data_IF_694417992240
#
_entry.id   IF_694417992240
#
_cell.length_a   1.000
_cell.length_b   1.000
_cell.length_c   1.000
_cell.angle_alpha   90.00
_cell.angle_beta   90.00
_cell.angle_gamma   90.00
#
_symmetry.space_group_name_H-M   'P 1'
#
loop_
_entity.id
_entity.type
_entity.pdbx_description
1 polymer ?
#
# COMPACT_ATOMS: atom_id res chain seq x y z
N UNK A 1 -25.55 -4.50 5.12
CA UNK A 1 -24.68 -4.21 4.60
C UNK A 1 -23.25 -4.94 4.78
N UNK A 2 -23.00 -5.95 4.34
CA UNK A 2 -22.04 -6.90 5.41
C UNK A 2 -20.98 -7.34 4.13
N UNK A 3 -19.68 -7.32 3.71
CA UNK A 3 -18.83 -8.35 3.12
C UNK A 3 -18.72 -9.32 3.28
N UNK A 4 -18.73 -10.47 2.82
CA UNK A 4 -18.56 -11.69 3.48
C UNK A 4 -16.95 -11.80 3.98
N UNK A 5 -17.03 -12.99 4.64
CA UNK A 5 -15.35 -12.52 5.78
C UNK A 5 -14.09 -13.16 4.53
N UNK A 6 -14.41 -13.44 3.73
CA UNK A 6 -13.57 -14.24 2.53
C UNK A 6 -13.26 -12.80 1.07
N UNK A 7 -13.83 -11.93 1.85
CA UNK A 7 -12.84 -10.52 0.32
C UNK A 7 -12.09 -10.16 0.87
N UNK A 8 -11.19 -9.98 0.04
CA UNK A 8 -9.84 -9.54 0.23
C UNK A 8 -9.65 -8.70 -1.29
N UNK A 9 -8.72 -7.51 -0.68
CA UNK A 9 -8.85 -6.42 -1.40
C UNK A 9 -7.75 -6.88 -2.80
N UNK A 10 -7.83 -5.95 -4.05
CA UNK A 10 -6.89 -6.20 -5.00
C UNK A 10 -5.20 -6.52 -4.42
N UNK A 11 -4.98 -5.54 -3.93
CA UNK A 11 -3.15 -5.41 -3.52
C UNK A 11 -2.58 -6.87 -2.43
N UNK A 12 -3.85 -6.69 -1.08
CA UNK A 12 -3.64 -8.02 -0.57
C UNK A 12 -3.37 -9.53 -1.62
N UNK A 13 -4.14 -9.63 -3.21
CA UNK A 13 -3.86 -10.70 -3.64
C UNK A 13 -2.76 -10.46 -4.74
N UNK A 14 -2.20 -9.52 -4.89
CA UNK A 14 -1.15 -9.31 -5.31
C UNK A 14 -0.27 -9.71 -4.25
N UNK A 15 0.13 -8.73 -3.07
CA UNK A 15 1.14 -9.13 -1.87
C UNK A 15 0.86 -10.67 -1.93
N UNK A 16 0.08 -11.42 -1.59
CA UNK A 16 -0.22 -13.02 -1.42
C UNK A 16 0.93 -13.76 -2.92
N UNK A 17 0.10 -12.94 -4.15
CA UNK A 17 0.90 -13.97 -5.02
C UNK A 17 2.54 -13.27 -5.61
N UNK A 18 3.01 -12.57 -4.49
CA UNK A 18 4.48 -12.16 -4.97
C UNK A 18 4.34 -11.12 -5.49
N UNK A 19 3.38 -10.69 -6.76
CA UNK A 19 3.60 -10.09 -7.88
C UNK A 19 3.39 -8.19 -7.02
N UNK A 20 3.97 -7.05 -8.11
CA UNK A 20 4.11 -5.74 -7.55
C UNK A 20 2.68 -5.51 -7.10
N UNK A 21 2.40 -4.59 -6.13
CA UNK A 21 1.36 -4.26 -5.62
C UNK A 21 1.15 -2.50 -5.76
N UNK A 22 -0.05 -2.12 -5.70
CA UNK A 22 -0.37 -0.46 -6.41
C UNK A 22 -0.01 0.65 -4.85
N UNK A 23 0.13 0.00 -3.86
CA UNK A 23 0.54 0.52 -2.62
C UNK A 23 1.13 2.04 -2.70
N UNK A 24 2.59 1.68 -3.08
CA UNK A 24 3.43 3.00 -3.80
C UNK A 24 2.74 4.12 -4.74
N UNK A 25 1.81 3.33 -5.63
CA UNK A 25 1.06 4.31 -6.54
C UNK A 25 -0.12 5.55 -5.88
N UNK A 26 -1.42 4.25 -4.73
CA UNK A 26 -1.70 5.10 -3.93
C UNK A 26 -1.57 5.81 -3.36
N UNK A 27 -1.08 5.07 -1.59
CA UNK A 27 -0.42 5.73 -0.44
C UNK A 27 0.81 6.59 -0.75
N UNK A 28 1.78 6.11 -1.46
CA UNK A 28 3.21 7.00 -2.05
C UNK A 28 2.71 8.44 -2.79
N UNK A 29 1.60 8.19 -3.75
CA UNK A 29 0.78 9.07 -4.23
C UNK A 29 0.81 10.43 -3.22
N UNK A 30 -0.02 9.52 -2.46
CA UNK A 30 -1.12 10.82 -1.07
C UNK A 30 0.49 11.56 -0.19
N UNK A 31 1.12 10.77 0.36
CA UNK A 31 2.66 11.36 0.95
C UNK A 31 3.20 11.88 0.21
N UNK A 32 3.35 11.93 -1.16
CA UNK A 32 4.18 12.72 -1.99
C UNK A 32 4.01 14.08 -1.93
N UNK A 33 2.41 14.07 -2.11
CA UNK A 33 1.56 15.66 -2.37
C UNK A 33 1.46 15.55 -0.86
N UNK A 34 1.12 15.29 0.31
CA UNK A 34 1.66 15.90 1.60
C UNK A 34 2.66 16.55 1.93
N UNK A 35 3.77 15.91 1.58
CA UNK A 35 4.87 16.76 1.36
C UNK A 35 5.19 17.86 0.79
N UNK A 36 4.43 17.98 -0.54
CA UNK A 36 4.87 19.01 -1.55
C UNK A 36 4.04 20.08 -0.48
N UNK A 37 2.77 19.65 0.16
CA UNK A 37 1.72 20.94 0.93
C UNK A 37 2.01 21.24 1.97
N UNK A 38 3.27 20.74 2.44
CA UNK A 38 3.34 20.52 4.22
C UNK A 38 2.35 19.81 5.08
N UNK A 39 1.93 18.96 4.70
CA UNK A 39 0.69 18.38 5.41
C UNK A 39 1.35 17.23 6.06
N UNK A 40 1.47 16.94 7.57
CA UNK A 40 1.16 15.56 8.12
C UNK A 40 0.94 14.64 8.30
N UNK A 41 1.37 13.77 7.48
CA UNK A 41 0.82 12.13 7.65
C UNK A 41 1.41 10.94 7.68
N UNK A 42 1.88 11.31 9.20
CA UNK A 42 2.82 10.16 10.05
C UNK A 42 2.17 8.95 9.82
N UNK A 43 0.73 8.69 9.86
CA UNK A 43 0.54 7.34 9.74
C UNK A 43 0.67 6.77 8.22
N UNK A 44 0.45 7.82 7.05
CA UNK A 44 0.39 6.95 5.59
C UNK A 44 1.82 6.72 5.72
N UNK A 45 2.97 7.59 6.40
CA UNK A 45 4.27 7.34 5.88
C UNK A 45 4.44 5.96 6.45
N UNK A 46 4.33 5.68 7.61
CA UNK A 46 5.15 4.33 8.28
C UNK A 46 3.76 3.11 7.67
N UNK A 47 2.79 3.41 7.38
CA UNK A 47 2.52 2.20 6.46
C UNK A 47 3.11 2.28 5.13
N UNK A 48 2.89 3.02 4.54
CA UNK A 48 3.67 2.90 2.72
C UNK A 48 5.41 2.45 3.46
N UNK A 49 6.15 2.66 4.34
CA UNK A 49 7.47 1.73 4.72
C UNK A 49 7.18 0.50 5.12
N UNK A 50 6.44 0.37 5.47
CA UNK A 50 5.45 -1.12 6.01
C UNK A 50 5.49 -1.88 5.10
N UNK A 51 4.69 -1.28 3.66
CA UNK A 51 4.31 -1.52 2.56
C UNK A 51 5.21 -2.32 1.59
N UNK A 52 6.40 -1.39 1.34
CA UNK A 52 7.81 -1.57 0.40
C UNK A 52 8.04 -2.42 0.84
N UNK A 53 8.29 -2.79 3.00
CA UNK A 53 9.04 -4.32 3.20
C UNK A 53 8.19 -5.16 3.34
N UNK A 54 6.95 -5.50 3.28
CA UNK A 54 6.61 -6.80 2.90
C UNK A 54 5.76 -6.89 1.70
N UNK A 55 5.52 -5.90 0.55
CA UNK A 55 4.69 -6.36 -0.55
C UNK A 55 5.83 -6.50 -1.57
N UNK A 56 7.24 -6.07 -1.42
CA UNK A 56 8.12 -6.19 -2.20
C UNK A 56 7.88 -7.63 -3.59
N UNK A 57 8.29 -6.99 -4.72
CA UNK A 57 8.02 -8.09 -5.81
C UNK A 57 9.22 -9.18 -5.33
N UNK A 58 9.10 -10.47 -5.20
CA UNK A 58 10.47 -12.07 -5.17
C UNK A 58 10.75 -11.65 -6.58
N UNK A 59 11.96 -11.37 -6.74
CA UNK A 59 12.55 -11.70 -7.89
C UNK A 59 12.39 -13.74 -8.29
N UNK A 60 12.41 -13.56 -9.68
CA UNK A 60 12.17 -14.56 -10.61
C UNK A 60 13.11 -15.63 -10.07
#
# INVERSE_FOLDING_TARGET
DAMPPTVTTSAARDAAAGRPTELDAIVGGVVRAANRLGVPVATLERLLDAAEERCRPRSR
#
